data_IF_296040459869
#
_entry.id   IF_296040459869
#
_cell.length_a   1.000
_cell.length_b   1.000
_cell.length_c   1.000
_cell.angle_alpha   90.00
_cell.angle_beta   90.00
_cell.angle_gamma   90.00
#
_symmetry.space_group_name_H-M   'P 1'
#
loop_
_entity.id
_entity.type
_entity.pdbx_description
1 polymer ?
#
# COMPACT_ATOMS: atom_id res chain seq x y z
N UNK A 1 -19.80 -35.04 7.07
CA UNK A 1 -18.92 -34.03 7.69
C UNK A 1 -20.48 -33.23 8.96
N UNK A 2 -20.25 -32.48 10.11
CA UNK A 2 -21.03 -31.93 10.92
C UNK A 2 -20.86 -30.36 10.88
N UNK A 3 -22.31 -29.87 10.52
CA UNK A 3 -22.09 -28.44 10.45
C UNK A 3 -21.19 -27.11 11.32
N UNK A 4 -21.02 -28.17 12.60
CA UNK A 4 -20.03 -28.02 13.65
C UNK A 4 -18.24 -27.64 12.97
N UNK A 5 -18.03 -29.34 12.51
CA UNK A 5 -16.82 -29.49 12.08
C UNK A 5 -16.43 -28.45 10.64
N UNK A 6 -17.49 -28.09 9.76
CA UNK A 6 -17.13 -27.39 8.78
C UNK A 6 -17.03 -26.01 9.17
N UNK A 7 -17.87 -25.41 10.34
CA UNK A 7 -17.48 -24.04 10.78
C UNK A 7 -16.30 -24.08 11.50
N UNK A 8 -15.66 -25.06 12.19
CA UNK A 8 -14.71 -24.91 12.97
C UNK A 8 -13.49 -25.24 12.04
N UNK A 9 -13.47 -26.17 10.86
CA UNK A 9 -12.54 -26.06 9.80
C UNK A 9 -11.94 -24.76 9.03
N UNK A 10 -13.39 -24.07 9.04
CA UNK A 10 -13.39 -22.55 8.61
C UNK A 10 -12.65 -21.50 9.05
N UNK A 11 -12.79 -22.12 10.23
CA UNK A 11 -12.23 -20.70 11.69
C UNK A 11 -10.95 -20.98 11.74
N UNK A 12 -10.46 -22.44 11.74
CA UNK A 12 -9.32 -22.49 11.70
C UNK A 12 -8.09 -22.33 10.38
N UNK A 13 -8.55 -21.95 9.01
CA UNK A 13 -8.60 -21.56 7.79
C UNK A 13 -8.12 -20.40 7.65
N UNK A 14 -8.85 -19.14 8.35
CA UNK A 14 -9.28 -18.15 8.30
C UNK A 14 -8.05 -17.75 9.59
N UNK A 15 -7.98 -18.32 10.73
CA UNK A 15 -7.43 -17.87 11.44
C UNK A 15 -5.51 -18.14 11.32
N UNK A 16 -5.29 -19.51 10.46
CA UNK A 16 -4.28 -19.63 9.79
C UNK A 16 -3.77 -19.02 8.89
N UNK A 17 -4.79 -17.96 8.37
CA UNK A 17 -3.86 -17.20 7.17
C UNK A 17 -4.12 -15.60 7.73
N UNK A 18 -5.02 -15.69 8.55
CA UNK A 18 -4.55 -14.24 10.00
C UNK A 18 -3.31 -14.17 10.57
N UNK A 19 -3.06 -15.16 10.57
CA UNK A 19 -1.40 -15.63 12.10
C UNK A 19 -0.03 -15.54 10.56
N UNK A 20 -0.04 -15.67 9.20
CA UNK A 20 0.53 -15.92 8.49
C UNK A 20 0.74 -14.50 8.03
N UNK A 21 -0.26 -13.92 8.04
CA UNK A 21 -0.30 -12.20 7.13
C UNK A 21 -0.31 -10.92 8.51
N UNK A 22 -0.31 -11.44 9.55
CA UNK A 22 -0.53 -10.57 10.62
C UNK A 22 1.30 -9.91 10.77
N UNK A 23 2.03 -10.41 10.80
CA UNK A 23 3.41 -9.92 10.50
C UNK A 23 3.70 -8.84 9.49
N UNK A 24 3.46 -9.24 8.12
CA UNK A 24 3.18 -8.38 6.63
C UNK A 24 2.67 -7.18 6.79
N UNK A 25 1.63 -7.24 7.22
CA UNK A 25 0.61 -5.76 7.74
C UNK A 25 1.11 -4.96 9.02
N UNK A 26 1.21 -5.64 10.10
CA UNK A 26 2.48 -5.11 11.22
C UNK A 26 3.05 -4.11 10.26
N UNK A 27 4.34 -4.94 9.86
CA UNK A 27 5.71 -4.41 8.83
C UNK A 27 4.83 -3.34 7.80
N UNK A 28 4.09 -3.49 7.20
CA UNK A 28 3.60 -2.68 5.99
C UNK A 28 3.03 -0.83 6.85
N UNK A 29 2.32 -1.34 7.19
CA UNK A 29 1.54 -0.24 8.69
C UNK A 29 2.23 0.65 8.94
N UNK A 30 3.54 -0.14 9.91
CA UNK A 30 4.68 0.55 10.54
C UNK A 30 5.15 1.35 9.57
N UNK A 31 5.47 0.92 8.25
CA UNK A 31 6.41 1.43 7.43
C UNK A 31 5.80 2.93 6.70
N UNK A 32 4.29 2.52 6.35
CA UNK A 32 3.68 3.58 6.40
C UNK A 32 3.44 4.77 7.76
N UNK A 33 3.33 4.19 8.38
CA UNK A 33 3.15 5.15 9.50
C UNK A 33 4.27 6.24 10.09
N UNK A 34 5.65 5.33 9.43
CA UNK A 34 6.89 6.07 9.02
C UNK A 34 6.68 7.20 8.34
N UNK A 35 6.10 7.07 7.29
CA UNK A 35 6.38 7.79 6.15
C UNK A 35 5.50 8.87 6.10
N UNK A 36 4.38 8.33 6.97
CA UNK A 36 3.29 9.29 6.72
C UNK A 36 3.87 10.50 7.58
N UNK A 37 4.54 10.02 9.04
CA UNK A 37 5.23 10.79 10.28
C UNK A 37 6.30 11.73 9.48
N UNK A 38 7.02 11.23 9.07
CA UNK A 38 8.29 11.80 8.17
C UNK A 38 8.70 12.44 7.12
N UNK A 39 7.45 11.91 6.44
CA UNK A 39 7.87 13.06 5.26
C UNK A 39 6.74 13.76 5.16
N UNK A 40 7.08 15.00 5.14
CA UNK A 40 6.26 16.45 5.27
C UNK A 40 5.62 16.63 4.19
N UNK A 41 4.55 17.05 3.99
CA UNK A 41 3.70 17.35 2.81
C UNK A 41 4.49 17.87 1.66
N UNK A 42 4.86 19.12 1.96
CA UNK A 42 6.53 19.39 1.28
C UNK A 42 7.57 19.07 0.53
N UNK A 43 7.71 18.22 1.20
CA UNK A 43 9.10 17.12 0.70
C UNK A 43 8.31 16.21 -0.37
N UNK A 44 7.28 15.57 0.08
CA UNK A 44 6.92 14.87 -0.82
C UNK A 44 6.30 15.41 -2.88
N UNK A 45 5.93 16.60 -2.04
CA UNK A 45 5.31 17.75 -3.13
C UNK A 45 6.56 17.88 -4.08
N UNK A 46 7.76 18.24 -3.79
CA UNK A 46 8.94 18.46 -4.06
C UNK A 46 9.88 16.90 -4.45
N UNK A 47 9.89 15.67 -3.90
CA UNK A 47 10.25 14.97 -4.72
C UNK A 47 9.50 13.81 -5.79
N UNK A 48 8.13 14.18 -5.91
CA UNK A 48 7.14 13.44 -7.61
C UNK A 48 6.41 14.84 -8.16
N UNK A 49 7.19 16.20 -7.88
CA UNK A 49 6.26 16.97 -9.21
C UNK A 49 5.49 16.19 -10.39
N UNK A 50 5.90 15.84 -11.24
CA UNK A 50 5.50 15.64 -12.14
C UNK A 50 5.67 14.01 -12.58
N UNK A 51 5.38 13.82 -14.05
CA UNK A 51 5.13 12.38 -14.75
C UNK A 51 6.65 12.24 -15.49
N UNK A 52 7.71 12.79 -15.25
CA UNK A 52 8.92 12.51 -16.29
C UNK A 52 9.50 11.32 -15.77
N UNK A 53 10.01 11.12 -16.62
CA UNK A 53 10.57 9.51 -16.73
C UNK A 53 11.80 9.60 -14.95
N UNK A 54 12.29 10.39 -14.94
CA UNK A 54 13.41 10.81 -13.73
C UNK A 54 12.72 10.33 -12.75
N UNK A 55 11.40 11.24 -12.53
CA UNK A 55 10.56 11.03 -11.29
C UNK A 55 9.52 9.80 -11.02
N UNK A 56 9.55 9.06 -12.38
CA UNK A 56 8.87 7.50 -12.30
C UNK A 56 9.51 6.49 -12.02
N UNK A 57 10.73 7.03 -11.96
CA UNK A 57 12.14 5.71 -12.11
C UNK A 57 12.03 5.99 -10.39
N UNK A 58 12.32 7.33 -9.71
CA UNK A 58 11.97 7.36 -8.28
C UNK A 58 10.71 6.99 -7.58
N UNK A 59 9.72 6.78 -7.89
CA UNK A 59 8.50 6.68 -7.51
C UNK A 59 8.38 5.33 -7.36
N UNK A 60 8.99 3.94 -8.35
CA UNK A 60 9.09 2.76 -9.01
C UNK A 60 10.31 2.21 -7.60
N UNK A 61 11.39 2.78 -7.50
CA UNK A 61 12.45 2.43 -6.97
C UNK A 61 11.66 2.83 -5.59
N UNK A 62 10.96 3.95 -4.79
CA UNK A 62 10.65 4.11 -3.20
C UNK A 62 9.62 3.09 -3.29
N UNK A 63 8.43 2.50 -4.32
CA UNK A 63 7.57 1.82 -3.93
C UNK A 63 7.97 0.37 -3.61
N UNK A 64 9.02 0.28 -4.44
CA UNK A 64 9.90 -1.19 -4.39
C UNK A 64 10.39 -1.19 -3.32
N UNK A 65 11.29 -0.72 -2.67
CA UNK A 65 11.55 -0.06 -0.86
C UNK A 65 10.56 -0.66 -0.81
N UNK A 66 9.51 0.17 -0.33
CA UNK A 66 8.42 -0.09 0.91
C UNK A 66 7.64 -1.15 1.05
N UNK A 67 7.89 -2.35 -0.11
CA UNK A 67 7.33 -3.89 0.42
C UNK A 67 5.96 -3.72 0.89
N UNK A 68 5.33 -3.22 0.39
CA UNK A 68 4.05 -3.18 1.24
C UNK A 68 2.60 -3.74 0.73
N UNK A 69 1.93 -4.25 1.07
CA UNK A 69 0.70 -5.26 0.53
C UNK A 69 -0.57 -4.18 -0.24
N UNK A 70 -1.64 -4.83 -1.08
CA UNK A 70 -2.17 -3.91 -1.68
C UNK A 70 -2.59 -2.75 -1.00
N UNK A 71 -3.07 -3.01 0.22
CA UNK A 71 -3.79 -2.30 1.31
C UNK A 71 -2.88 -1.10 1.49
N UNK A 72 -1.80 -1.24 2.08
CA UNK A 72 -1.06 -0.19 2.79
C UNK A 72 -0.48 0.60 1.38
N UNK A 73 0.10 0.02 0.42
CA UNK A 73 0.32 0.18 -1.19
C UNK A 73 -0.78 1.64 -1.62
N UNK A 74 -1.86 0.89 -1.51
CA UNK A 74 -3.03 2.06 -1.40
C UNK A 74 -3.26 3.00 -0.92
N UNK A 75 -3.27 2.77 0.19
CA UNK A 75 -3.32 4.16 1.30
C UNK A 75 -1.95 4.97 1.14
N UNK A 76 -0.72 4.46 0.85
CA UNK A 76 -0.09 5.71 0.97
C UNK A 76 0.07 6.44 -0.33
N UNK A 77 -0.28 5.63 -1.53
CA UNK A 77 -0.68 6.22 -2.65
C UNK A 77 -1.53 7.61 -2.95
N UNK A 78 -2.58 7.38 -2.23
CA UNK A 78 -3.71 8.21 -1.89
C UNK A 78 -3.15 9.56 -0.89
N UNK A 79 -2.56 8.92 0.26
CA UNK A 79 -1.76 10.03 0.97
C UNK A 79 -0.89 11.29 0.01
N UNK A 80 -0.01 10.18 -0.45
CA UNK A 80 1.00 10.87 -1.62
C UNK A 80 0.60 12.04 -2.53
N UNK A 81 -0.99 11.31 -3.19
CA UNK A 81 -1.85 12.19 -4.26
C UNK A 81 -2.33 13.19 -3.74
N UNK A 82 -2.96 13.32 -2.33
CA UNK A 82 -3.58 14.25 -1.73
C UNK A 82 -3.01 15.40 -0.96
N UNK A 83 -1.78 14.81 -0.75
CA UNK A 83 -0.75 15.85 -0.67
C UNK A 83 0.33 16.51 -1.39
N UNK A 84 -0.21 16.06 -2.95
CA UNK A 84 0.77 17.08 -4.22
C UNK A 84 1.21 16.52 -4.75
N UNK A 85 1.18 15.53 -4.92
CA UNK A 85 2.32 14.73 -5.79
C UNK A 85 1.81 14.17 -6.87
N UNK A 86 2.31 14.46 -8.42
CA UNK A 86 1.31 13.72 -9.97
C UNK A 86 1.13 12.90 -8.99
N UNK A 87 -0.48 12.28 -10.02
CA UNK A 87 -1.05 11.01 -10.00
C UNK A 87 -0.50 9.72 -10.81
N UNK A 88 0.25 10.55 -11.73
CA UNK A 88 0.98 8.98 -12.28
C UNK A 88 2.10 8.87 -11.81
N UNK A 89 2.52 9.01 -11.10
CA UNK A 89 4.07 9.07 -10.28
C UNK A 89 3.04 8.48 -8.93
N UNK A 90 1.78 8.78 -7.97
CA UNK A 90 1.41 8.22 -6.96
C UNK A 90 0.89 6.33 -7.82
N UNK A 91 0.53 6.65 -8.96
CA UNK A 91 0.21 5.34 -9.33
C UNK A 91 1.55 3.94 -9.66
N UNK A 92 2.85 4.80 -10.28
CA UNK A 92 3.21 4.19 -10.01
C UNK A 92 4.43 3.77 -8.97
N UNK A 93 4.41 4.07 -8.01
CA UNK A 93 4.82 3.91 -6.69
C UNK A 93 3.95 3.05 -6.30
N UNK A 94 2.87 3.03 -6.12
CA UNK A 94 1.71 1.57 -5.89
C UNK A 94 2.03 0.76 -6.25
N UNK A 95 2.24 0.52 -7.80
CA UNK A 95 2.63 -0.55 -8.60
C UNK A 95 3.80 -1.06 -8.34
N UNK A 96 4.34 -0.43 -8.00
CA UNK A 96 6.35 -0.76 -7.65
C UNK A 96 6.00 -1.79 -5.99
N UNK A 97 5.46 -1.18 -5.22
CA UNK A 97 4.81 -1.45 -3.64
C UNK A 97 4.43 -2.99 -3.67
N UNK A 98 3.74 -3.33 -4.37
CA UNK A 98 3.22 -4.42 -4.73
C UNK A 98 4.05 -5.41 -5.33
N UNK A 99 4.59 -5.28 -6.71
CA UNK A 99 4.83 -5.88 -7.62
C UNK A 99 6.57 -6.41 -7.75
N UNK A 100 7.68 -4.96 -7.09
CA UNK A 100 8.70 -4.72 -7.25
C UNK A 100 9.73 -5.32 -5.81
N UNK A 101 8.67 -6.13 -5.31
CA UNK A 101 9.61 -6.18 -3.99
C UNK A 101 10.73 -7.31 -4.41
N UNK A 102 11.50 -6.98 -3.67
CA UNK A 102 12.76 -8.06 -3.50
C UNK A 102 12.59 -9.35 -2.48
N UNK A 103 11.64 -9.58 -1.60
CA UNK A 103 11.29 -10.58 -0.85
C UNK A 103 10.64 -11.72 -1.87
N UNK A 104 9.74 -11.00 -2.84
CA UNK A 104 8.84 -12.12 -3.47
C UNK A 104 9.64 -12.72 -4.59
N UNK A 105 10.50 -11.88 -5.15
CA UNK A 105 11.42 -11.95 -5.99
C UNK A 105 12.65 -13.29 -5.55
N UNK A 106 12.92 -13.35 -4.44
CA UNK A 106 13.49 -14.71 -4.00
C UNK A 106 12.31 -15.78 -4.22
N UNK A 107 11.19 -15.61 -2.99
CA UNK A 107 10.25 -16.74 -3.31
C UNK A 107 10.28 -16.99 -5.25
N UNK A 108 9.84 -16.38 -5.99
CA UNK A 108 9.87 -16.72 -7.06
C UNK A 108 11.00 -17.14 -7.81
N UNK A 109 12.03 -16.82 -7.39
CA UNK A 109 13.45 -17.49 -7.90
C UNK A 109 13.66 -18.87 -7.44
N UNK A 110 13.16 -19.35 -6.27
CA UNK A 110 13.12 -20.40 -5.41
C UNK A 110 12.32 -21.52 -5.73
N UNK A 111 11.11 -21.43 -6.00
CA UNK A 111 10.19 -22.02 -6.26
C UNK A 111 9.61 -22.17 -7.55
N UNK A 112 9.27 -20.80 -8.52
CA UNK A 112 9.14 -21.12 -9.81
C UNK A 112 10.15 -20.93 -10.64
N UNK A 113 11.24 -20.89 -10.22
CA UNK A 113 13.11 -20.21 -10.88
C UNK A 113 13.12 -19.05 -11.27
N UNK A 114 14.42 -19.10 -11.88
CA UNK A 114 15.01 -17.26 -12.25
C UNK A 114 13.74 -16.80 -13.69
N UNK A 115 13.43 -17.82 -14.58
CA UNK A 115 12.45 -17.10 -15.38
C UNK A 115 11.03 -16.31 -15.28
N UNK A 116 10.85 -16.97 -14.05
CA UNK A 116 9.37 -16.19 -13.47
C UNK A 116 9.85 -15.25 -12.91
N UNK A 117 10.83 -15.24 -12.14
CA UNK A 117 11.54 -13.85 -11.68
C UNK A 117 11.72 -12.98 -12.59
N UNK A 118 12.27 -13.16 -13.28
CA UNK A 118 12.81 -12.38 -14.44
C UNK A 118 11.64 -11.63 -15.21
N UNK A 119 10.65 -12.47 -15.43
CA UNK A 119 9.35 -12.06 -15.53
C UNK A 119 8.79 -11.18 -15.01
N UNK A 120 8.75 -10.58 -13.58
CA UNK A 120 7.86 -10.28 -12.59
C UNK A 120 8.93 -9.01 -12.62
N UNK A 121 10.45 -8.82 -12.47
CA UNK A 121 11.12 -7.67 -12.82
C UNK A 121 11.00 -7.02 -13.48
N UNK A 122 10.84 -7.65 -14.82
CA UNK A 122 10.92 -6.72 -16.40
C UNK A 122 9.77 -6.42 -16.24
N UNK A 123 7.79 -7.82 -16.11
CA UNK A 123 6.54 -7.39 -16.22
C UNK A 123 6.29 -5.71 -15.48
N UNK A 124 6.62 -5.64 -13.90
CA UNK A 124 6.44 -4.44 -13.13
C UNK A 124 6.73 -3.12 -13.97
N UNK A 125 8.51 -2.87 -14.11
CA UNK A 125 8.43 -1.71 -15.10
C UNK A 125 7.52 -1.83 -16.08
N UNK A 126 7.28 -2.50 -17.27
CA UNK A 126 6.67 -2.98 -18.55
C UNK A 126 5.52 -2.01 -17.98
N UNK A 127 4.63 -2.67 -16.54
CA UNK A 127 3.25 -2.05 -16.48
C UNK A 127 3.51 -1.05 -16.25
N UNK A 128 3.94 -0.24 -15.23
CA UNK A 128 4.66 1.19 -15.01
C UNK A 128 4.66 2.35 -16.67
N UNK A 129 5.52 1.77 -17.14
CA UNK A 129 5.72 2.36 -18.61
C UNK A 129 4.10 2.51 -19.47
N UNK A 130 3.78 1.32 -19.66
CA UNK A 130 2.67 1.30 -19.92
C UNK A 130 1.30 2.33 -19.58
N UNK A 131 1.17 1.78 -18.23
CA UNK A 131 0.31 3.06 -17.55
C UNK A 131 0.39 4.46 -17.79
N UNK A 132 1.60 5.05 -17.68
CA UNK A 132 2.21 6.28 -17.65
C UNK A 132 2.32 6.88 -18.95
N UNK A 133 2.32 5.74 -20.29
CA UNK A 133 1.84 5.63 -21.75
C UNK A 133 0.21 6.37 -21.56
N UNK A 134 -0.37 5.24 -21.10
CA UNK A 134 -1.96 5.34 -21.03
C UNK A 134 -2.49 6.77 -20.31
N UNK A 135 -2.32 7.04 -19.60
CA UNK A 135 -2.14 7.97 -18.71
C UNK A 135 -1.67 9.35 -19.16
N UNK A 136 -0.82 9.46 -20.21
CA UNK A 136 -0.02 10.55 -21.00
C UNK A 136 -1.36 10.45 -22.08
N UNK A 137 -1.88 9.95 -22.85
CA UNK A 137 -2.88 9.61 -23.60
C UNK A 137 -3.77 10.02 -23.30
N UNK A 138 -4.72 9.64 -22.10
CA UNK A 138 -6.02 9.51 -22.52
C UNK A 138 -6.68 10.01 -20.65
N UNK A 139 -5.49 10.11 -19.73
CA UNK A 139 -6.00 10.61 -19.05
C UNK A 139 -6.17 12.29 -19.07
N UNK A 140 -7.24 13.04 -18.88
CA UNK A 140 -7.56 14.43 -19.01
C UNK A 140 -7.18 15.33 -17.58
N UNK A 141 -6.59 16.53 -17.52
CA UNK A 141 -6.13 17.64 -16.23
C UNK A 141 -7.38 17.35 -15.88
N UNK A 142 -8.74 17.77 -16.20
CA UNK A 142 -9.63 17.76 -15.69
C UNK A 142 -10.22 16.59 -14.77
N UNK A 143 -10.14 15.61 -15.20
CA UNK A 143 -10.58 14.59 -14.26
C UNK A 143 -9.48 14.27 -12.77
N UNK A 144 -8.22 14.80 -13.03
CA UNK A 144 -7.38 14.79 -12.03
C UNK A 144 -7.58 15.65 -10.78
N UNK A 145 -7.92 16.87 -11.65
CA UNK A 145 -8.29 17.85 -10.46
C UNK A 145 -10.15 17.98 -10.20
N UNK A 146 -10.96 16.69 -10.45
CA UNK A 146 -11.87 16.21 -10.02
C UNK A 146 -11.42 15.31 -9.02
N UNK A 147 -10.73 14.12 -9.37
CA UNK A 147 -10.28 13.17 -8.38
C UNK A 147 -9.65 14.17 -7.19
N UNK A 148 -9.34 14.88 -7.44
CA UNK A 148 -8.70 15.83 -6.41
C UNK A 148 -9.18 16.39 -5.17
N UNK A 149 -10.08 17.57 -6.18
CA UNK A 149 -11.73 17.84 -5.23
C UNK A 149 -12.15 17.10 -4.59
N UNK A 150 -12.29 15.74 -5.35
CA UNK A 150 -12.84 14.61 -4.54
C UNK A 150 -12.57 14.27 -3.22
N UNK A 151 -10.97 14.13 -3.28
CA UNK A 151 -10.13 13.40 -2.35
C UNK A 151 -10.30 14.92 -1.04
N UNK A 152 -10.21 16.06 -1.35
CA UNK A 152 -9.88 17.15 -0.33
C UNK A 152 -11.18 17.61 0.20
N UNK A 153 -12.39 16.84 -0.54
CA UNK A 153 -13.71 17.26 1.17
C UNK A 153 -13.33 16.52 1.94
N UNK A 154 -12.55 15.48 2.18
CA UNK A 154 -12.49 14.80 3.46
C UNK A 154 -13.57 14.18 3.65
N UNK A 155 -13.85 13.63 2.93
CA UNK A 155 -15.44 12.90 3.18
C UNK A 155 -14.77 11.23 3.64
N UNK A 156 -15.36 11.31 4.97
CA UNK A 156 -14.66 10.31 5.60
C UNK A 156 -15.17 8.60 5.03
N UNK A 157 -14.48 7.96 4.11
CA UNK A 157 -14.83 6.92 3.98
C UNK A 157 -14.78 6.26 5.38
N UNK A 158 -15.33 4.99 5.36
CA UNK A 158 -15.12 3.93 6.97
C UNK A 158 -13.46 3.48 6.74
N UNK A 159 -12.95 4.11 6.14
CA UNK A 159 -11.00 3.78 6.30
C UNK A 159 -10.25 5.47 6.83
N UNK A 160 -11.09 6.06 6.63
CA UNK A 160 -10.51 7.49 7.11
C UNK A 160 -11.06 8.44 7.82
N UNK A 161 -11.66 8.09 9.59
CA UNK A 161 -12.08 8.88 10.39
C UNK A 161 -10.79 9.92 10.66
N UNK A 162 -9.79 10.39 10.40
CA UNK A 162 -8.92 11.30 10.88
C UNK A 162 -7.73 11.90 10.08
N UNK A 163 -7.83 11.82 9.00
CA UNK A 163 -7.51 12.26 7.62
C UNK A 163 -7.05 14.32 8.24
N UNK A 164 -7.34 14.62 8.96
CA UNK A 164 -7.68 15.97 9.02
C UNK A 164 -6.63 16.59 10.09
N UNK A 165 -5.44 15.65 11.29
CA UNK A 165 -4.54 15.73 11.48
C UNK A 165 -3.26 15.79 10.96
N UNK A 166 -2.60 16.66 10.45
CA UNK A 166 -1.48 16.49 9.65
C UNK A 166 -0.75 16.73 11.42
N UNK A 167 0.33 15.73 11.49
CA UNK A 167 1.02 15.41 12.53
C UNK A 167 2.29 14.99 12.27
N UNK A 168 2.69 15.47 10.68
CA UNK A 168 3.94 15.04 10.20
C UNK A 168 5.12 16.05 10.92
N UNK A 169 5.90 15.40 11.40
CA UNK A 169 7.15 16.66 12.04
C UNK A 169 8.19 16.73 10.96
N UNK A 170 8.23 18.69 10.93
CA UNK A 170 9.30 19.19 9.93
C UNK A 170 10.69 19.26 10.25
N UNK A 171 10.36 19.65 11.38
CA UNK A 171 11.87 20.01 12.04
C UNK A 171 13.18 18.89 12.03
N UNK A 172 14.54 19.06 11.11
CA UNK A 172 15.97 18.48 11.05
C UNK A 172 15.62 17.03 10.43
N UNK A 173 16.87 16.69 10.15
CA UNK A 173 17.20 15.46 8.71
C UNK A 173 16.10 13.95 9.38
N UNK A 174 15.81 13.28 8.53
CA UNK A 174 14.80 12.01 8.37
C UNK A 174 15.02 11.37 9.54
N UNK A 175 16.65 11.20 9.93
CA UNK A 175 16.67 10.20 10.96
C UNK A 175 16.54 10.89 12.63
N UNK A 176 16.80 12.11 12.82
CA UNK A 176 16.26 12.99 13.95
C UNK A 176 14.95 13.22 13.89
N UNK A 177 13.92 13.38 13.09
CA UNK A 177 12.18 12.99 12.72
C UNK A 177 12.28 11.63 13.09
N UNK A 178 12.82 10.89 12.82
CA UNK A 178 11.77 9.32 13.58
C UNK A 178 12.53 9.44 15.09
N UNK A 179 13.61 9.01 15.37
CA UNK A 179 13.81 9.10 16.57
C UNK A 179 13.37 10.33 17.93
N UNK A 180 12.90 11.63 17.13
CA UNK A 180 12.18 12.62 18.44
C UNK A 180 11.10 12.14 18.82
N UNK A 181 10.32 12.63 19.91
CA UNK A 181 9.42 12.33 20.95
C UNK A 181 8.05 12.65 19.98
N UNK A 182 7.96 13.70 19.35
CA UNK A 182 6.99 14.28 18.25
C UNK A 182 7.05 13.27 17.34
N UNK A 183 8.31 12.52 16.52
CA UNK A 183 8.07 11.67 15.66
C UNK A 183 7.74 10.20 15.95
N UNK A 184 7.56 9.64 17.32
CA UNK A 184 7.36 8.54 17.82
C UNK A 184 5.64 8.81 18.19
N UNK A 185 5.69 9.48 18.41
CA UNK A 185 3.82 10.16 18.58
C UNK A 185 3.09 9.97 17.40
N UNK A 186 3.76 11.07 16.35
CA UNK A 186 2.93 10.66 14.86
C UNK A 186 2.97 9.30 14.61
N UNK A 187 4.13 9.04 14.51
CA UNK A 187 3.61 6.76 14.07
C UNK A 187 3.16 6.48 14.69
N UNK A 188 3.19 6.34 15.71
CA UNK A 188 2.05 5.57 16.34
C UNK A 188 0.19 6.49 16.38
N UNK A 189 0.44 7.27 15.73
CA UNK A 189 -1.13 7.49 15.59
C UNK A 189 -1.33 7.12 14.39
N UNK A 190 -0.28 7.35 13.54
CA UNK A 190 -0.72 7.11 12.19
C UNK A 190 -0.62 5.70 12.15
N UNK A 191 -0.11 4.46 13.01
CA UNK A 191 -0.02 2.94 12.71
C UNK A 191 -1.21 2.94 13.58
N UNK A 192 -2.06 2.94 14.31
CA UNK A 192 -3.15 2.50 14.96
C UNK A 192 -3.97 3.23 14.06
N UNK A 193 -4.03 4.38 13.30
CA UNK A 193 -5.40 5.00 12.54
C UNK A 193 -5.16 3.85 11.23
N UNK A 194 -4.32 3.72 10.87
CA UNK A 194 -4.04 2.89 9.45
C UNK A 194 -4.33 1.47 10.09
N UNK A 195 -4.47 0.94 10.84
CA UNK A 195 -5.72 -0.15 11.16
C UNK A 195 -6.57 -0.16 12.18
N UNK A 196 -7.19 0.98 12.45
CA UNK A 196 -8.43 0.81 12.28
C UNK A 196 -9.25 1.47 11.47
N UNK A 197 -8.97 1.73 10.41
CA UNK A 197 -9.21 1.99 8.86
C UNK A 197 -9.97 0.66 8.13
N UNK A 198 -8.84 -0.53 8.74
CA UNK A 198 -8.77 -1.42 7.59
C UNK A 198 -9.76 -2.81 8.53
N UNK A 199 -9.25 -2.72 9.71
CA UNK A 199 -9.67 -4.44 10.42
C UNK A 199 -10.79 -4.88 9.75
N UNK A 200 -11.96 -4.03 9.86
CA UNK A 200 -13.26 -4.73 9.50
C UNK A 200 -13.17 -5.57 7.87
N UNK A 201 -12.42 -4.92 7.36
CA UNK A 201 -12.12 -5.42 5.50
C UNK A 201 -11.46 -6.51 5.75
N UNK A 202 -10.44 -6.52 6.45
CA UNK A 202 -9.52 -7.67 6.77
C UNK A 202 -10.25 -8.94 7.32
N UNK A 203 -10.98 -8.92 8.27
CA UNK A 203 -11.98 -9.94 9.17
C UNK A 203 -13.08 -10.28 8.13
N UNK A 204 -13.50 -9.30 7.75
CA UNK A 204 -14.61 -10.01 6.47
C UNK A 204 -14.28 -11.06 5.29
N UNK A 205 -13.05 -10.51 4.81
CA UNK A 205 -12.31 -11.30 3.97
C UNK A 205 -11.95 -12.18 4.10
N UNK A 206 -10.73 -11.99 5.29
CA UNK A 206 -10.34 -13.72 6.01
C UNK A 206 -11.36 -14.81 6.42
N UNK A 207 -12.78 -14.19 6.82
CA UNK A 207 -13.77 -15.18 7.30
C UNK A 207 -14.03 -15.54 5.72
N UNK A 208 -14.98 -14.82 5.11
CA UNK A 208 -14.69 -15.88 3.11
C UNK A 208 -14.14 -16.63 2.95
N UNK A 209 -12.56 -16.37 3.11
CA UNK A 209 -11.76 -16.75 2.50
C UNK A 209 -11.13 -18.66 3.03
N UNK A 210 -11.41 -18.35 4.38
CA UNK A 210 -11.64 -19.16 5.34
C UNK A 210 -12.74 -20.39 5.07
N UNK A 211 -14.48 -19.59 4.59
CA UNK A 211 -15.06 -20.43 4.14
C UNK A 211 -14.81 -21.23 3.38
N UNK A 212 -14.42 -20.72 2.00
CA UNK A 212 -13.76 -20.95 0.90
C UNK A 212 -12.93 -21.99 0.83
N UNK A 213 -11.79 -21.88 1.63
CA UNK A 213 -10.75 -23.11 1.85
C UNK A 213 -11.61 -24.40 2.67
N UNK A 214 -12.87 -24.07 3.42
CA UNK A 214 -13.27 -24.90 4.20
C UNK A 214 -14.36 -25.73 3.46
N UNK A 215 -15.34 -25.08 2.29
CA UNK A 215 -16.25 -25.58 1.74
C UNK A 215 -16.17 -26.07 0.22
N UNK A 216 -15.10 -25.68 -0.67
CA UNK A 216 -14.60 -25.33 -1.65
C UNK A 216 -14.26 -26.97 -2.18
N UNK A 217 -14.92 -27.91 -2.39
CA UNK A 217 -13.81 -28.83 -3.00
C UNK A 217 -12.89 -29.05 -3.71
N UNK A 218 -11.27 -28.88 -3.58
CA UNK A 218 -10.07 -29.00 -4.72
C UNK A 218 -9.90 -29.89 -5.81
N UNK A 219 -11.12 -30.56 -5.79
CA UNK A 219 -10.75 -31.83 -7.02
C UNK A 219 -11.98 -31.83 -7.91
N UNK A 220 -11.74 -31.39 -9.04
CA UNK A 220 -12.17 -31.24 -10.18
C UNK A 220 -11.01 -32.35 -11.63
#
# INVERSE_FOLDING_TARGET
MNVVDAVLRAASFAFGMAWEITWALILGFFLSAVVQAVVSKAEMIRLLPDDSPRRLTIATLLGAASSSCSYAAVALARSIFRKGANFTAAMAFEIASTNLVIELGIILALLLGWQFTLGEFLGGPLMIVLLAVLFRRFLKPSLVAEARRQADRGLRGSMEGHAEMDMAVTDGPLLARITSPAGFTAISHYFVMDWAAIWKDITVGLLIAGALAAWVPMEA
#
